data_IF_348937317666
#
_entry.id   IF_348937317666
#
_cell.length_a   1.000
_cell.length_b   1.000
_cell.length_c   1.000
_cell.angle_alpha   90.00
_cell.angle_beta   90.00
_cell.angle_gamma   90.00
#
_symmetry.space_group_name_H-M   'P 1'
#
loop_
_entity.id
_entity.type
_entity.pdbx_description
1 polymer ?
#
# COMPACT_ATOMS: atom_id res chain seq x y z
N UNK A 1 11.55 13.49 4.18
CA UNK A 1 12.66 12.65 4.45
C UNK A 1 12.52 12.00 2.97
N UNK A 2 13.76 11.88 2.41
CA UNK A 2 14.11 11.66 1.35
C UNK A 2 13.79 9.94 1.25
N UNK A 3 12.31 9.65 0.48
CA UNK A 3 11.77 8.47 0.53
C UNK A 3 12.28 7.34 -0.73
N UNK A 4 13.72 7.81 -1.96
CA UNK A 4 14.19 6.89 -2.51
C UNK A 4 14.61 6.27 -2.44
N UNK A 5 15.17 5.74 -1.34
CA UNK A 5 16.09 4.29 -1.00
C UNK A 5 14.95 3.52 -0.67
N UNK A 6 13.65 3.66 -0.45
CA UNK A 6 12.56 2.92 -0.29
C UNK A 6 12.32 1.76 -1.67
N UNK A 7 12.20 2.36 -2.53
CA UNK A 7 12.19 2.22 -4.17
C UNK A 7 13.32 1.22 -4.51
N UNK A 8 14.30 0.90 -4.09
CA UNK A 8 15.75 0.01 -3.81
C UNK A 8 15.61 -1.17 -2.90
N UNK A 9 14.35 -1.12 -2.02
CA UNK A 9 14.39 -2.35 -0.77
C UNK A 9 12.73 -2.69 -1.14
N UNK A 10 11.86 -2.11 -1.41
CA UNK A 10 10.31 -2.74 -1.47
C UNK A 10 9.78 -3.32 -3.35
N UNK A 11 8.80 -3.87 -3.15
CA UNK A 11 8.63 -4.41 -4.65
C UNK A 11 8.61 -3.01 -5.65
N UNK A 12 8.90 -3.16 -6.70
CA UNK A 12 9.09 -2.48 -7.83
C UNK A 12 7.69 -1.85 -8.47
N UNK A 13 6.88 -0.38 -7.99
CA UNK A 13 5.52 0.20 -8.39
C UNK A 13 4.86 0.66 -6.68
N UNK A 14 5.62 -0.31 -5.41
CA UNK A 14 4.80 -0.10 -4.24
C UNK A 14 4.54 1.44 -4.16
N UNK A 15 6.16 1.71 -3.89
CA UNK A 15 6.22 3.42 -3.84
C UNK A 15 5.72 4.30 -4.36
N UNK A 16 5.01 3.54 -5.44
CA UNK A 16 3.87 4.49 -6.59
C UNK A 16 2.55 5.05 -5.35
N UNK A 17 1.89 3.80 -4.86
CA UNK A 17 0.75 3.73 -4.34
C UNK A 17 1.07 3.92 -2.97
N UNK A 18 2.18 3.44 -2.18
CA UNK A 18 2.31 3.46 -0.68
C UNK A 18 3.50 4.94 -0.35
N UNK A 19 3.33 5.74 0.84
CA UNK A 19 3.98 5.92 1.63
C UNK A 19 4.70 5.17 3.10
N UNK A 20 6.19 5.15 3.57
CA UNK A 20 6.31 5.32 4.39
C UNK A 20 5.85 5.53 5.68
N UNK A 21 5.19 5.29 6.74
CA UNK A 21 4.61 5.77 8.13
C UNK A 21 5.66 5.59 8.75
N UNK A 22 5.78 4.28 9.00
CA UNK A 22 7.22 4.01 9.71
C UNK A 22 8.04 2.39 9.92
N UNK A 23 9.29 2.44 10.42
CA UNK A 23 9.97 1.10 10.50
C UNK A 23 10.31 1.01 11.58
N UNK A 24 10.47 -0.42 12.32
CA UNK A 24 10.66 -1.20 13.57
C UNK A 24 11.79 -1.90 13.13
N UNK A 25 12.50 -2.48 14.38
CA UNK A 25 13.15 -3.58 14.58
C UNK A 25 12.86 -3.99 15.11
N UNK A 26 11.98 -5.24 15.13
CA UNK A 26 11.35 -5.91 16.60
C UNK A 26 11.89 -7.74 16.50
N UNK A 27 12.36 -7.76 17.74
CA UNK A 27 12.72 -9.61 17.48
C UNK A 27 13.98 -10.07 16.66
N UNK A 28 14.98 -9.22 15.75
CA UNK A 28 15.40 -9.25 15.09
C UNK A 28 14.83 -9.74 13.64
N UNK A 29 13.57 -8.97 13.54
CA UNK A 29 12.94 -8.86 12.38
C UNK A 29 12.83 -7.75 12.08
N UNK A 30 12.40 -7.08 10.66
CA UNK A 30 11.93 -5.67 10.18
C UNK A 30 10.75 -5.55 9.77
N UNK A 31 9.75 -4.47 10.39
CA UNK A 31 8.65 -4.04 9.86
C UNK A 31 8.48 -3.06 9.44
N UNK A 32 7.74 -3.08 8.31
CA UNK A 32 7.69 -1.50 7.61
C UNK A 32 6.60 -1.19 7.27
N UNK A 33 6.20 0.06 7.76
CA UNK A 33 4.73 -0.13 8.12
C UNK A 33 4.30 1.21 6.27
N UNK A 34 3.49 0.57 5.86
CA UNK A 34 2.91 1.23 4.66
C UNK A 34 1.47 1.72 5.03
N UNK A 35 1.44 3.07 4.60
CA UNK A 35 -0.01 3.59 4.02
C UNK A 35 -0.04 4.12 3.45
N UNK A 36 -1.26 3.35 2.20
CA UNK A 36 -1.97 3.96 1.46
C UNK A 36 -1.91 5.53 0.67
N UNK A 37 -1.24 6.07 -0.43
CA UNK A 37 -1.36 7.22 -0.34
C UNK A 37 -2.86 7.92 -0.69
N UNK A 38 -3.39 9.10 -0.29
CA UNK A 38 -4.52 9.69 -0.66
C UNK A 38 -4.32 10.41 -2.40
N UNK A 39 -4.33 9.35 -3.12
CA UNK A 39 -4.24 9.10 -5.01
C UNK A 39 -5.72 8.67 -5.31
N UNK A 40 -6.48 9.31 -6.00
CA UNK A 40 -8.15 8.64 -6.29
C UNK A 40 -7.57 7.73 -6.86
N UNK A 41 -8.35 6.69 -6.90
CA UNK A 41 -8.68 5.12 -7.80
C UNK A 41 -9.07 6.00 -9.12
N UNK A 42 -8.28 5.22 -10.30
CA UNK A 42 -8.70 5.88 -11.58
C UNK A 42 -9.82 5.29 -12.47
N UNK A 43 -10.77 4.20 -11.69
CA UNK A 43 -12.09 3.36 -11.79
C UNK A 43 -12.85 4.24 -10.89
N UNK A 44 -12.64 5.13 -10.28
CA UNK A 44 -13.76 6.50 -9.54
C UNK A 44 -13.42 8.00 -10.23
N UNK A 45 -12.23 8.02 -11.61
CA UNK A 45 -12.00 9.29 -11.82
C UNK A 45 -13.62 9.68 -12.40
N UNK A 46 -13.47 11.45 -12.01
CA UNK A 46 -14.46 12.07 -11.85
C UNK A 46 -15.47 12.51 -10.96
N UNK A 47 -14.86 11.32 -9.94
CA UNK A 47 -16.55 11.36 -8.48
C UNK A 47 -15.39 12.15 -7.23
N UNK A 48 -16.25 12.53 -6.78
CA UNK A 48 -15.87 13.31 -5.47
C UNK A 48 -15.90 12.40 -4.50
N UNK A 49 -14.13 12.31 -4.41
CA UNK A 49 -14.20 11.13 -2.93
C UNK A 49 -13.08 12.14 -1.98
N UNK A 50 -13.86 11.34 -0.82
CA UNK A 50 -13.03 12.09 0.71
C UNK A 50 -12.22 10.73 1.31
N UNK A 51 -11.25 11.11 1.74
CA UNK A 51 -10.67 9.87 2.71
C UNK A 51 -11.16 10.02 3.53
N UNK A 52 -11.55 8.47 4.17
CA UNK A 52 -12.39 8.01 4.63
C UNK A 52 -11.37 7.17 6.27
N UNK A 53 -10.18 7.76 5.88
CA UNK A 53 -9.05 6.48 6.97
C UNK A 53 -8.98 5.26 6.13
N UNK A 54 -8.69 4.09 7.35
CA UNK A 54 -8.24 3.07 6.68
C UNK A 54 -8.34 2.05 6.88
N UNK A 55 -8.03 0.62 6.32
CA UNK A 55 -9.09 -0.19 6.68
C UNK A 55 -7.82 -0.97 7.40
N UNK A 56 -8.65 -2.06 8.32
CA UNK A 56 -6.99 -2.76 9.57
C UNK A 56 -5.84 -3.38 8.58
N UNK A 57 -4.86 -3.02 9.52
CA UNK A 57 -3.20 -3.29 8.90
C UNK A 57 -3.40 -4.67 8.39
N UNK A 58 -2.48 -5.10 7.35
CA UNK A 58 -2.44 -6.45 6.46
C UNK A 58 -1.01 -6.92 6.73
N UNK A 59 -0.68 -7.94 7.10
CA UNK A 59 0.67 -8.17 7.12
C UNK A 59 0.93 -9.08 6.19
N UNK A 60 2.36 -8.59 5.04
CA UNK A 60 2.65 -9.37 4.17
C UNK A 60 4.44 -9.46 4.32
N UNK A 61 4.20 -11.23 4.49
CA UNK A 61 5.91 -11.68 4.65
C UNK A 61 6.98 -10.88 3.63
N UNK A 62 7.64 -10.43 3.77
CA UNK A 62 8.62 -10.11 1.98
C UNK A 62 9.75 -10.47 2.29
N UNK A 63 10.65 -10.91 1.35
CA UNK A 63 12.16 -11.40 0.90
C UNK A 63 13.08 -11.08 2.29
N UNK A 64 13.47 -12.01 2.96
CA UNK A 64 14.27 -10.88 3.88
C UNK A 64 15.55 -10.38 3.53
N UNK A 65 15.54 -9.54 4.21
CA UNK A 65 16.80 -7.92 4.32
C UNK A 65 17.65 -8.57 4.89
N UNK A 66 18.60 -8.43 4.04
CA UNK A 66 19.79 -8.81 4.72
C UNK A 66 20.19 -10.13 5.84
N UNK A 67 19.46 -11.18 5.51
CA UNK A 67 19.29 -12.77 6.18
C UNK A 67 18.29 -12.41 7.31
N UNK A 68 17.77 -11.44 7.96
CA UNK A 68 16.56 -11.28 9.16
C UNK A 68 15.47 -11.54 8.09
N UNK A 69 14.58 -11.71 9.11
CA UNK A 69 12.93 -11.66 8.22
C UNK A 69 12.27 -10.20 7.75
N UNK A 70 11.53 -10.08 7.07
CA UNK A 70 10.79 -8.81 7.22
C UNK A 70 9.66 -8.78 6.58
N UNK A 71 8.74 -8.07 7.03
CA UNK A 71 7.24 -7.99 7.11
C UNK A 71 6.95 -6.62 6.50
N UNK A 72 5.96 -6.34 5.72
CA UNK A 72 5.20 -4.99 5.10
C UNK A 72 4.04 -5.55 5.99
N UNK A 73 4.04 -3.88 6.63
CA UNK A 73 2.36 -3.82 7.17
C UNK A 73 1.71 -2.85 6.73
N UNK A 74 0.59 -3.32 5.89
CA UNK A 74 0.57 -2.16 5.28
C UNK A 74 -1.48 -2.04 5.71
N UNK A 75 -1.73 -0.53 5.66
CA UNK A 75 -2.89 0.07 5.40
C UNK A 75 -3.62 0.63 4.29
N UNK A 76 -4.60 -0.08 3.81
CA UNK A 76 -5.40 0.22 2.30
C UNK A 76 -6.48 1.48 3.41
N UNK A 77 -6.26 2.53 1.79
CA UNK A 77 -7.32 3.69 2.54
C UNK A 77 -8.65 3.32 1.68
N UNK A 78 -9.40 3.53 2.49
CA UNK A 78 -11.10 3.99 2.24
C UNK A 78 -11.01 5.53 1.77
N UNK A 79 -12.16 5.21 0.95
CA UNK A 79 -12.48 6.47 0.22
C UNK A 79 -14.33 6.82 0.53
N UNK A 80 -15.14 8.01 0.84
CA UNK A 80 -16.31 7.98 0.63
C UNK A 80 -16.68 8.80 -0.76
N UNK A 81 -17.31 7.85 -1.45
CA UNK A 81 -17.82 8.73 -2.54
C UNK A 81 -19.29 9.78 -2.35
N UNK A 82 -19.28 10.69 -2.66
CA UNK A 82 -20.01 11.40 -2.50
C UNK A 82 -21.38 12.08 -2.97
N UNK A 83 -21.21 10.75 -4.45
CA UNK A 83 -22.38 10.59 -5.23
C UNK A 83 -23.14 9.71 -5.12
N UNK A 84 -21.95 8.46 -4.81
CA UNK A 84 -23.09 7.61 -4.60
C UNK A 84 -23.09 7.26 -2.96
N UNK A 85 -22.71 8.34 -1.69
CA UNK A 85 -22.36 7.67 -0.43
C UNK A 85 -22.48 6.31 0.18
N UNK A 86 -21.43 5.88 -0.27
CA UNK A 86 -20.81 4.60 -0.36
C UNK A 86 -19.49 4.91 0.36
N UNK A 87 -18.29 4.18 0.48
CA UNK A 87 -17.49 3.54 0.64
C UNK A 87 -16.87 3.25 -0.37
N UNK A 88 -15.73 3.37 -0.93
CA UNK A 88 -14.70 2.81 -2.30
C UNK A 88 -13.68 2.39 -1.76
N UNK A 89 -13.02 2.17 -2.47
CA UNK A 89 -11.20 1.24 -1.98
C UNK A 89 -10.97 1.36 -3.61
N UNK A 90 -9.42 0.92 -3.63
CA UNK A 90 -9.00 0.98 -4.85
C UNK A 90 -8.88 -1.01 -5.20
N UNK A 91 -9.33 -1.18 -6.44
CA UNK A 91 -9.36 -2.41 -7.18
C UNK A 91 -8.07 -2.57 -7.35
N UNK A 92 -7.10 -3.65 -6.54
CA UNK A 92 -5.99 -3.89 -6.51
C UNK A 92 -5.58 -4.80 -7.92
N UNK A 93 -6.67 -5.70 -8.33
CA UNK A 93 -6.64 -6.36 -9.70
C UNK A 93 -6.28 -5.02 -10.92
N UNK A 94 -6.93 -4.64 -11.02
CA UNK A 94 -6.27 -3.26 -12.16
C UNK A 94 -5.04 -2.77 -12.09
N UNK A 95 -4.68 -2.68 -10.29
CA UNK A 95 -3.36 -2.01 -10.54
C UNK A 95 -2.45 -3.25 -10.93
N UNK A 96 -2.36 -4.18 -10.43
CA UNK A 96 -1.35 -5.73 -10.70
C UNK A 96 -1.65 -5.98 -12.60
N UNK A 97 -2.82 -5.77 -13.17
CA UNK A 97 -2.88 -6.32 -14.92
C UNK A 97 -1.88 -4.65 -15.45
N UNK A 98 -1.81 -3.57 -14.71
CA UNK A 98 -1.04 -2.38 -15.34
C UNK A 98 -0.12 -2.21 -15.03
N UNK A 99 0.60 -2.96 -13.80
CA UNK A 99 2.12 -2.78 -13.45
C UNK A 99 2.81 -3.97 -13.21
N UNK A 100 3.90 -4.03 -13.03
CA UNK A 100 4.79 -5.15 -12.82
C UNK A 100 4.78 -5.53 -11.07
N UNK A 101 3.96 -5.08 -10.69
CA UNK A 101 3.43 -5.50 -9.19
C UNK A 101 3.18 -6.85 -9.50
N UNK A 102 4.03 -7.74 -8.41
CA UNK A 102 3.80 -8.84 -7.96
C UNK A 102 2.12 -9.41 -8.15
N UNK A 103 1.46 -10.41 -8.90
CA UNK A 103 0.09 -10.50 -8.38
C UNK A 103 -0.25 -11.26 -7.29
N UNK A 104 1.16 -11.72 -6.75
CA UNK A 104 0.75 -11.98 -5.07
C UNK A 104 0.18 -10.25 -3.90
N UNK A 105 0.85 -9.69 -4.70
CA UNK A 105 0.38 -8.16 -3.73
C UNK A 105 -0.61 -7.57 -4.60
N UNK A 106 -1.52 -8.01 -5.24
CA UNK A 106 -2.83 -7.46 -5.22
C UNK A 106 -3.82 -8.93 -4.85
N UNK A 107 -3.37 -10.11 -4.60
CA UNK A 107 -3.96 -10.66 -3.75
C UNK A 107 -4.66 -11.02 -2.42
N UNK A 108 -3.56 -9.78 -1.93
CA UNK A 108 -3.51 -9.78 -0.33
C UNK A 108 -4.35 -8.76 -0.15
#
# INVERSE_FOLDING_TARGET
MDTSILSFILPEGLTEYFELDRFEVTEGSYHIYLLEKNIHPEEYSGEKLISKGFFDEITVRDFPLRGKPCFLKVKRRKWQNLNAKKIVFRDWNLVADGTKMTTEFAFF
#
